data_IF_931003193655
#
_entry.id   IF_931003193655
#
_cell.length_a   1.000
_cell.length_b   1.000
_cell.length_c   1.000
_cell.angle_alpha   90.00
_cell.angle_beta   90.00
_cell.angle_gamma   90.00
#
_symmetry.space_group_name_H-M   'P 1'
#
loop_
_entity.id
_entity.type
_entity.pdbx_description
1 polymer ?
#
# COMPACT_ATOMS: atom_id res chain seq x y z
N UNK A 1 -1.86 -24.02 -13.77
CA UNK A 1 -1.03 -22.66 -13.11
C UNK A 1 -1.94 -21.58 -12.36
N UNK A 2 -3.09 -22.02 -11.21
CA UNK A 2 -4.01 -21.62 -10.98
C UNK A 2 -4.10 -21.04 -9.39
N UNK A 3 -3.05 -21.59 -8.48
CA UNK A 3 -2.46 -21.75 -7.43
C UNK A 3 -2.04 -21.06 -6.61
N UNK A 4 -1.00 -19.91 -7.85
CA UNK A 4 -0.12 -19.08 -7.13
C UNK A 4 -0.58 -18.27 -7.09
N UNK A 5 -1.90 -17.56 -8.13
CA UNK A 5 -2.75 -16.59 -7.96
C UNK A 5 -3.81 -16.10 -6.35
N UNK A 6 -4.11 -17.30 -6.24
CA UNK A 6 -5.06 -17.39 -5.14
C UNK A 6 -4.27 -16.89 -4.02
N UNK A 7 -3.10 -17.56 -4.07
CA UNK A 7 -2.09 -17.39 -2.73
C UNK A 7 -1.66 -15.99 -2.30
N UNK A 8 -1.39 -15.49 -3.70
CA UNK A 8 -0.75 -13.87 -3.56
C UNK A 8 -1.78 -13.07 -3.48
N UNK A 9 -2.89 -13.16 -3.77
CA UNK A 9 -4.02 -12.41 -3.60
C UNK A 9 -4.81 -12.70 -2.09
N UNK A 10 -4.36 -13.66 -1.50
CA UNK A 10 -4.92 -13.73 0.17
C UNK A 10 -3.67 -12.97 0.45
N UNK A 11 -2.41 -13.13 0.23
CA UNK A 11 -1.09 -12.32 1.59
C UNK A 11 -1.38 -11.28 1.22
N UNK A 12 -1.47 -10.82 -0.23
CA UNK A 12 -1.94 -9.19 0.08
C UNK A 12 -2.66 -8.56 0.91
N UNK A 13 -4.17 -9.45 0.47
CA UNK A 13 -5.44 -9.22 1.46
C UNK A 13 -5.06 -8.96 3.17
N UNK A 14 -4.60 -10.54 3.73
CA UNK A 14 -3.82 -10.07 4.35
C UNK A 14 -2.55 -9.43 5.08
N UNK A 15 -1.56 -8.70 4.14
CA UNK A 15 -0.74 -7.96 4.39
C UNK A 15 -1.18 -6.45 4.76
N UNK A 16 -2.54 -6.15 3.91
CA UNK A 16 -3.25 -4.71 3.28
C UNK A 16 -3.94 -4.52 5.11
N UNK A 17 -4.83 -5.38 5.65
CA UNK A 17 -5.07 -5.93 6.48
C UNK A 17 -4.62 -5.31 8.00
N UNK A 18 -3.07 -6.23 7.98
CA UNK A 18 -2.34 -5.60 9.03
C UNK A 18 -1.59 -4.27 9.32
N UNK A 19 -1.94 -3.50 7.96
CA UNK A 19 -1.46 -2.41 8.50
C UNK A 19 -2.65 -0.92 8.32
N UNK A 20 -4.21 -1.46 8.61
CA UNK A 20 -5.41 -0.80 8.58
C UNK A 20 -5.35 -0.60 10.65
N UNK A 21 -4.70 -1.56 11.56
CA UNK A 21 -4.44 -1.12 12.23
C UNK A 21 -3.96 0.19 12.45
N UNK A 22 -2.89 0.65 11.66
CA UNK A 22 -2.29 2.12 12.29
C UNK A 22 -2.28 2.65 11.24
N UNK A 23 -3.42 2.45 10.53
CA UNK A 23 -3.93 3.93 9.61
C UNK A 23 -4.84 4.77 10.45
N UNK A 24 -5.91 3.94 11.70
CA UNK A 24 -6.66 4.49 12.52
C UNK A 24 -8.15 4.09 12.11
N UNK A 25 -8.85 5.66 11.59
CA UNK A 25 -9.85 5.37 11.40
C UNK A 25 -10.84 4.28 10.66
N UNK A 26 -12.04 3.58 10.82
CA UNK A 26 -12.06 2.35 10.48
C UNK A 26 -12.52 2.82 8.58
N UNK A 27 -12.83 4.20 8.34
CA UNK A 27 -13.32 4.72 6.69
C UNK A 27 -12.09 4.83 5.85
N UNK A 28 -11.30 4.64 6.64
CA UNK A 28 -10.04 4.49 5.60
C UNK A 28 -9.75 3.19 5.34
N UNK A 29 -9.60 1.75 5.80
CA UNK A 29 -9.77 0.64 5.55
C UNK A 29 -9.66 0.31 3.91
N UNK A 30 -10.87 0.66 3.02
CA UNK A 30 -10.95 0.73 1.76
C UNK A 30 -10.39 1.72 1.07
N UNK A 31 -10.44 3.02 1.26
CA UNK A 31 -9.42 3.67 0.52
C UNK A 31 -7.92 3.59 0.37
N UNK A 32 -7.19 2.76 1.78
CA UNK A 32 -5.93 1.91 1.86
C UNK A 32 -5.84 0.77 0.41
N UNK A 33 -6.64 0.15 0.87
CA UNK A 33 -6.90 -1.24 -0.07
C UNK A 33 -6.83 -1.32 -1.45
N UNK A 34 -7.64 0.49 -2.12
CA UNK A 34 -7.62 0.54 -3.18
C UNK A 34 -6.35 1.13 -3.86
N UNK A 35 -5.89 1.93 -2.61
CA UNK A 35 -4.63 2.78 -3.04
C UNK A 35 -3.65 1.36 -3.46
N UNK A 36 -3.14 0.85 -2.34
CA UNK A 36 -2.59 -0.40 -2.50
C UNK A 36 -2.65 -1.31 -4.01
N UNK A 37 -3.78 -1.58 -3.93
CA UNK A 37 -4.04 -2.66 -5.02
C UNK A 37 -3.76 -1.55 -6.64
N UNK A 38 -4.24 -0.47 -6.71
CA UNK A 38 -3.66 0.54 -7.75
C UNK A 38 -2.36 0.45 -7.97
N UNK A 39 -1.75 0.58 -6.88
CA UNK A 39 -0.15 0.49 -7.23
C UNK A 39 0.43 -0.57 -7.64
N UNK A 40 -0.26 -1.60 -7.02
CA UNK A 40 0.15 -3.00 -7.45
C UNK A 40 -0.26 -3.77 -9.47
N UNK A 41 -1.35 -2.80 -9.68
CA UNK A 41 -2.19 -2.90 -10.91
C UNK A 41 -1.59 -2.35 -12.26
N UNK A 42 -0.78 -3.04 -13.28
CA UNK A 42 -0.07 -2.52 -15.03
C UNK A 42 -0.43 -1.00 -15.24
N UNK A 43 -0.51 0.36 -14.32
CA UNK A 43 -0.98 1.44 -14.98
C UNK A 43 0.57 2.35 -15.25
N UNK A 44 0.39 2.84 -16.22
CA UNK A 44 1.61 3.84 -17.03
C UNK A 44 1.98 4.41 -15.95
N UNK A 45 1.20 5.56 -15.12
CA UNK A 45 1.43 6.31 -13.74
C UNK A 45 0.65 5.99 -12.55
N UNK A 46 1.48 5.69 -11.68
CA UNK A 46 1.07 5.68 -10.55
C UNK A 46 0.54 6.65 -9.39
N UNK A 47 -0.44 7.46 -10.01
CA UNK A 47 -1.17 8.95 -9.80
C UNK A 47 -2.52 8.51 -9.46
N UNK A 48 -3.15 9.66 -8.81
CA UNK A 48 -4.50 8.98 -7.92
C UNK A 48 -5.58 8.59 -9.50
N UNK A 49 -4.96 9.56 -10.04
CA UNK A 49 -6.46 9.54 -11.17
C UNK A 49 -6.20 7.92 -12.01
N UNK A 50 -5.30 7.67 -12.56
CA UNK A 50 -5.43 5.98 -13.00
C UNK A 50 -5.63 5.15 -12.15
N UNK A 51 -5.02 5.15 -10.49
CA UNK A 51 -5.48 4.30 -10.09
C UNK A 51 -6.69 4.12 -9.30
N UNK A 52 -8.12 5.10 -9.82
CA UNK A 52 -8.96 5.46 -9.18
C UNK A 52 -9.66 4.50 -10.77
N UNK A 53 -8.86 4.57 -11.77
CA UNK A 53 -9.71 4.06 -13.03
C UNK A 53 -9.50 2.83 -13.25
N UNK A 54 -8.55 2.17 -12.68
CA UNK A 54 -8.48 0.78 -12.80
C UNK A 54 -9.26 0.17 -11.63
N UNK A 55 -9.11 0.54 -10.18
CA UNK A 55 -9.83 0.15 -9.19
C UNK A 55 -11.52 0.05 -9.13
N UNK A 56 -12.12 1.42 -9.71
CA UNK A 56 -13.47 1.64 -9.69
C UNK A 56 -14.00 1.95 -10.97
N UNK A 57 -13.86 1.83 -12.20
CA UNK A 57 -14.30 2.26 -13.35
C UNK A 57 -15.37 2.48 -13.80
N UNK A 58 -15.96 2.11 -12.97
CA UNK A 58 -17.43 2.71 -12.90
C UNK A 58 -17.80 3.91 -11.57
N UNK A 59 -17.31 3.99 -11.54
CA UNK A 59 -17.11 5.56 -10.13
C UNK A 59 -15.42 6.14 -10.41
N UNK A 60 -15.02 6.92 -11.45
CA UNK A 60 -13.74 6.98 -11.32
C UNK A 60 -13.37 8.25 -10.45
N UNK A 61 -14.34 9.41 -10.90
CA UNK A 61 -14.68 10.67 -9.80
C UNK A 61 -14.65 10.42 -8.29
N UNK A 62 -15.53 9.33 -8.11
CA UNK A 62 -15.44 8.97 -6.14
C UNK A 62 -14.38 8.93 -5.93
N UNK A 63 -13.67 7.61 -6.65
CA UNK A 63 -12.84 6.93 -6.41
C UNK A 63 -11.54 7.40 -6.00
N UNK A 64 -11.38 8.60 -7.25
CA UNK A 64 -10.38 9.63 -7.25
C UNK A 64 -10.46 10.48 -6.22
N UNK A 65 -11.49 10.94 -5.99
CA UNK A 65 -11.68 11.68 -4.73
C UNK A 65 -11.25 11.25 -3.29
N UNK A 66 -11.98 9.67 -3.39
CA UNK A 66 -11.75 9.24 -2.03
C UNK A 66 -9.89 8.74 -1.67
N UNK A 67 -9.12 8.35 -3.13
CA UNK A 67 -7.89 8.36 -2.77
C UNK A 67 -7.32 9.60 -2.55
N UNK A 68 -7.69 10.59 -3.12
CA UNK A 68 -7.03 12.27 -3.03
C UNK A 68 -6.94 12.20 -1.37
N UNK A 69 -7.97 12.19 -0.71
CA UNK A 69 -8.05 12.95 0.46
C UNK A 69 -7.33 11.91 1.52
N UNK A 70 -7.79 10.64 1.06
CA UNK A 70 -6.86 9.26 1.46
C UNK A 70 -5.34 9.66 1.68
N UNK A 71 -4.73 9.81 0.82
CA UNK A 71 -3.29 10.18 0.40
C UNK A 71 -3.20 11.31 1.01
N UNK A 72 -3.42 12.61 0.46
CA UNK A 72 -2.82 13.73 0.27
C UNK A 72 -3.77 14.58 1.93
N UNK A 73 -4.71 13.93 2.44
CA UNK A 73 -5.16 15.09 3.65
C UNK A 73 -5.58 14.17 4.60
N UNK A 74 -6.06 12.58 4.81
CA UNK A 74 -6.38 12.25 5.94
C UNK A 74 -5.29 12.36 6.83
N UNK A 75 -5.27 12.31 8.49
CA UNK A 75 -4.47 12.12 9.56
C UNK A 75 -4.22 10.96 9.91
N UNK A 76 -3.72 10.41 8.61
CA UNK A 76 -2.91 8.94 9.50
C UNK A 76 -1.23 9.09 9.40
N UNK A 77 -0.51 8.39 10.37
CA UNK A 77 0.85 8.95 10.63
C UNK A 77 1.47 7.81 9.44
N UNK A 78 2.46 8.47 8.80
CA UNK A 78 3.58 8.08 8.12
C UNK A 78 4.71 6.79 9.01
N UNK A 79 4.83 7.17 10.06
CA UNK A 79 5.79 6.87 10.96
C UNK A 79 5.05 5.15 11.49
N UNK A 80 4.07 5.62 11.96
CA UNK A 80 3.13 4.67 12.39
C UNK A 80 3.45 3.35 11.20
N UNK A 81 2.36 3.88 10.04
CA UNK A 81 3.02 2.68 9.09
C UNK A 81 4.04 1.96 8.61
N UNK A 82 5.34 2.94 8.56
CA UNK A 82 7.06 2.71 8.29
C UNK A 82 6.96 1.55 9.32
N UNK A 83 6.75 2.02 10.37
CA UNK A 83 7.20 1.34 11.92
C UNK A 83 6.04 -0.09 11.95
N UNK A 84 4.65 -0.31 11.31
CA UNK A 84 4.41 -1.83 11.25
C UNK A 84 4.60 -2.24 10.05
N UNK A 85 4.99 -1.65 8.82
CA UNK A 85 6.11 -2.33 7.71
C UNK A 85 6.90 -2.98 8.15
N UNK A 86 7.89 -2.32 9.21
CA UNK A 86 9.52 -2.98 10.01
C UNK A 86 9.01 -4.03 10.26
N UNK A 87 8.09 -4.04 11.28
CA UNK A 87 7.69 -4.89 12.06
C UNK A 87 7.11 -6.42 11.06
N UNK A 88 6.24 -6.42 10.55
CA UNK A 88 5.84 -7.33 9.37
C UNK A 88 7.14 -7.89 8.45
N UNK A 89 8.11 -7.08 7.83
CA UNK A 89 8.87 -7.40 6.76
C UNK A 89 10.31 -7.67 7.40
N UNK A 90 10.88 -7.46 8.39
CA UNK A 90 11.44 -7.61 9.14
C UNK A 90 12.17 -8.92 9.95
N UNK A 91 11.57 -9.82 10.14
CA UNK A 91 11.06 -11.06 10.74
C UNK A 91 11.34 -12.07 9.53
N UNK A 92 10.57 -11.78 8.20
CA UNK A 92 10.73 -12.27 7.42
C UNK A 92 12.32 -12.16 6.56
N UNK A 93 13.28 -11.18 6.29
CA UNK A 93 14.36 -10.97 5.87
C UNK A 93 14.87 -12.03 6.56
N UNK A 94 14.96 -11.75 8.58
CA UNK A 94 16.07 -12.22 8.87
C UNK A 94 15.97 -13.94 9.11
N UNK A 95 14.66 -14.09 8.67
CA UNK A 95 14.85 -15.49 9.05
C UNK A 95 15.75 -16.53 8.19
N UNK A 96 16.20 -15.97 7.03
CA UNK A 96 18.11 -16.81 6.74
C UNK A 96 18.97 -16.48 7.27
N UNK A 97 19.01 -15.76 8.30
CA UNK A 97 20.33 -15.19 9.11
C UNK A 97 20.03 -13.62 9.35
N UNK A 98 20.96 -13.00 9.88
CA UNK A 98 20.62 -11.92 10.42
C UNK A 98 21.17 -10.74 9.53
N UNK A 99 20.65 -9.47 9.28
CA UNK A 99 21.10 -8.84 8.56
C UNK A 99 22.94 -7.93 8.43
N UNK A 100 23.67 -8.85 7.16
CA UNK A 100 24.88 -8.31 7.35
C UNK A 100 25.69 -7.04 6.87
N UNK A 101 24.57 -6.41 5.96
CA UNK A 101 24.76 -5.02 4.83
C UNK A 101 23.28 -4.33 5.12
N UNK A 102 23.40 -3.10 5.12
CA UNK A 102 22.47 -2.14 4.29
C UNK A 102 22.65 -1.56 3.21
N UNK A 103 22.16 -1.56 2.46
CA UNK A 103 21.89 -0.57 1.61
C UNK A 103 21.23 0.67 0.94
N UNK A 104 21.94 1.68 1.24
CA UNK A 104 21.18 3.23 1.64
C UNK A 104 21.63 3.78 0.49
N UNK A 105 20.30 4.52 0.06
CA UNK A 105 20.44 5.15 -1.32
C UNK A 105 19.11 6.45 -1.17
N UNK A 106 19.55 7.63 -1.28
CA UNK A 106 18.65 9.09 -0.50
C UNK A 106 18.06 9.41 -2.11
N UNK A 107 17.08 9.79 -2.45
CA UNK A 107 16.25 9.78 -3.42
C UNK A 107 15.57 11.15 -3.39
N UNK A 108 15.91 12.02 -4.12
CA UNK A 108 15.55 13.92 -3.87
C UNK A 108 13.88 14.02 -5.10
N UNK A 109 13.33 14.27 -4.10
CA UNK A 109 11.92 14.86 -4.66
C UNK A 109 12.45 16.74 -5.28
N UNK A 110 12.44 16.42 -7.04
CA UNK A 110 12.38 17.55 -7.28
C UNK A 110 11.25 18.90 -6.80
N UNK A 111 11.78 20.02 -6.72
CA UNK A 111 11.27 21.06 -5.92
C UNK A 111 10.67 22.07 -7.46
#
# INVERSE_FOLDING_TARGET
MNGLSGRSESDFADYVERLVDVIGHADRAEPLKDYCLGLMLPVERKSVEPLAAVTAPARVSSKHQSLLHFVGQAPWSDEALLRRIGDLVLPLIERHGPIEAWIVDDTGFPK
#
